data_IF_240730595859
#
_entry.id   IF_240730595859
#
_cell.length_a   1.000
_cell.length_b   1.000
_cell.length_c   1.000
_cell.angle_alpha   90.00
_cell.angle_beta   90.00
_cell.angle_gamma   90.00
#
_symmetry.space_group_name_H-M   'P 1'
#
loop_
_entity.id
_entity.type
_entity.pdbx_description
1 polymer ?
#
# COMPACT_ATOMS: atom_id res chain seq x y z
N UNK A 1 -4.92 15.84 8.90
CA UNK A 1 -5.44 14.35 9.71
C UNK A 1 -6.97 14.37 9.67
N UNK A 2 -7.47 13.68 9.52
CA UNK A 2 -9.26 13.78 9.37
C UNK A 2 -10.21 13.08 9.89
N UNK A 3 -9.19 12.34 10.82
CA UNK A 3 -9.54 11.34 12.04
C UNK A 3 -8.18 10.96 13.01
N UNK A 4 -8.54 10.58 14.22
CA UNK A 4 -7.57 10.44 15.52
C UNK A 4 -6.90 8.95 15.04
N UNK A 5 -5.70 9.31 15.47
CA UNK A 5 -4.61 7.99 15.45
C UNK A 5 -5.18 6.55 15.67
N UNK A 6 -6.35 6.88 16.79
CA UNK A 6 -6.73 5.55 17.26
C UNK A 6 -7.85 4.99 16.31
N UNK A 7 -8.58 5.43 15.48
CA UNK A 7 -9.18 5.65 14.47
C UNK A 7 -8.74 4.43 13.44
N UNK A 8 -7.37 5.04 12.92
CA UNK A 8 -6.64 4.86 12.13
C UNK A 8 -6.01 3.61 12.31
N UNK A 9 -5.46 3.21 13.79
CA UNK A 9 -4.84 2.26 14.35
C UNK A 9 -6.46 0.67 14.49
N UNK A 10 -7.33 0.79 14.56
CA UNK A 10 -8.61 0.36 14.40
C UNK A 10 -9.34 -0.57 12.92
N UNK A 11 -9.11 0.90 12.24
CA UNK A 11 -8.80 0.75 10.88
C UNK A 11 -8.29 -0.34 10.15
N UNK A 12 -6.58 -0.12 10.35
CA UNK A 12 -6.14 -0.43 10.06
C UNK A 12 -5.97 -2.35 10.87
N UNK A 13 -6.44 -2.91 12.02
CA UNK A 13 -6.82 -4.07 12.81
C UNK A 13 -8.03 -4.79 11.94
N UNK A 14 -8.70 -3.87 11.68
CA UNK A 14 -10.08 -4.72 10.56
C UNK A 14 -9.74 -4.82 9.76
N UNK A 15 -8.50 -4.52 8.96
CA UNK A 15 -8.38 -4.65 7.65
C UNK A 15 -6.85 -5.93 7.82
N UNK A 16 -6.45 -6.21 8.87
CA UNK A 16 -5.54 -7.02 9.29
C UNK A 16 -5.96 -8.30 9.69
N UNK A 17 -7.34 -8.34 10.28
CA UNK A 17 -8.11 -9.74 10.30
C UNK A 17 -8.69 -10.18 9.12
N UNK A 18 -8.90 -9.45 8.50
CA UNK A 18 -9.58 -9.63 7.18
C UNK A 18 -8.42 -10.11 6.29
N UNK A 19 -7.37 -9.72 6.12
CA UNK A 19 -5.96 -10.24 5.88
C UNK A 19 -5.52 -12.08 6.11
N UNK A 20 -5.77 -11.46 7.43
CA UNK A 20 -5.66 -13.24 7.84
C UNK A 20 -6.89 -14.10 7.95
N UNK A 21 -8.21 -14.03 7.51
CA UNK A 21 -9.05 -14.53 6.93
C UNK A 21 -9.36 -15.18 5.28
N UNK A 22 -8.35 -14.30 4.57
CA UNK A 22 -7.86 -14.70 3.28
C UNK A 22 -6.28 -15.32 3.32
N UNK A 23 -5.74 -15.51 4.35
CA UNK A 23 -4.21 -16.05 4.14
C UNK A 23 -3.25 -14.88 3.02
N UNK A 24 -3.50 -13.41 3.60
CA UNK A 24 -2.90 -12.82 3.26
C UNK A 24 -1.88 -12.41 4.10
N UNK A 25 -0.71 -12.42 3.91
CA UNK A 25 0.70 -11.89 4.88
C UNK A 25 0.72 -10.50 4.86
N UNK A 26 0.56 -9.90 3.67
CA UNK A 26 0.77 -8.62 3.67
C UNK A 26 0.68 -8.32 2.24
N UNK A 27 -0.33 -7.09 2.09
CA UNK A 27 -1.10 -6.36 1.37
C UNK A 27 -0.74 -5.25 0.67
N UNK A 28 -0.99 -4.85 -1.01
CA UNK A 28 -0.46 -3.50 -1.59
C UNK A 28 -1.78 -3.28 -2.10
N UNK A 29 -2.22 -2.30 -1.43
CA UNK A 29 -3.26 -1.31 -1.66
C UNK A 29 -2.76 -0.10 -2.16
N UNK A 30 -3.64 -0.49 -3.91
CA UNK A 30 -3.33 1.18 -4.53
C UNK A 30 -4.53 2.05 -4.76
N UNK A 31 -5.94 1.72 -4.54
CA UNK A 31 -6.97 2.52 -4.62
C UNK A 31 -7.14 3.54 -3.59
N UNK A 32 -6.90 4.68 -4.29
CA UNK A 32 -6.90 6.45 -3.53
C UNK A 32 -7.20 6.36 -2.23
N UNK A 33 -8.63 5.81 -2.16
CA UNK A 33 -9.44 5.57 -0.83
C UNK A 33 -9.05 4.40 -0.06
N UNK A 34 -8.65 3.62 -0.35
CA UNK A 34 -8.16 2.87 0.35
C UNK A 34 -7.02 3.35 0.95
N UNK A 35 -5.88 3.64 0.19
CA UNK A 35 -4.66 4.37 0.74
C UNK A 35 -4.87 5.39 1.92
N UNK A 36 -5.97 6.56 1.80
CA UNK A 36 -6.76 7.51 2.65
C UNK A 36 -6.99 6.40 4.16
N UNK A 37 -7.91 6.04 3.56
CA UNK A 37 -8.41 5.14 4.78
C UNK A 37 -7.10 4.43 5.68
N UNK A 38 -6.08 3.78 4.82
CA UNK A 38 -5.32 3.14 5.54
C UNK A 38 -4.25 3.78 6.37
N UNK A 39 -3.78 5.37 5.69
CA UNK A 39 -2.76 5.68 5.93
C UNK A 39 -3.03 7.47 6.54
N UNK A 40 -4.14 8.41 6.06
CA UNK A 40 -4.91 9.35 6.43
C UNK A 40 -4.39 10.22 5.14
N UNK A 41 -3.57 9.70 4.32
CA UNK A 41 -2.57 10.75 3.23
C UNK A 41 -3.83 10.42 1.64
N UNK A 42 -4.52 11.75 1.23
CA UNK A 42 -5.28 11.94 0.55
C UNK A 42 -4.45 11.96 -0.74
N UNK A 43 -4.31 10.62 -1.32
CA UNK A 43 -3.20 11.03 -2.49
C UNK A 43 -3.56 11.65 -3.42
N UNK A 44 -3.13 12.31 -4.14
CA UNK A 44 -3.68 13.06 -5.29
C UNK A 44 -2.75 12.52 -6.75
N UNK A 45 -1.77 11.99 -6.36
CA UNK A 45 -0.78 11.79 -7.60
C UNK A 45 -0.94 10.12 -7.59
N UNK A 46 -2.26 10.00 -8.42
CA UNK A 46 -3.16 8.43 -8.45
C UNK A 46 -2.32 8.19 -10.04
N UNK A 47 -1.92 8.94 -10.38
CA UNK A 47 -1.44 8.54 -12.21
C UNK A 47 -0.16 8.15 -12.07
N UNK A 48 0.61 8.02 -11.21
CA UNK A 48 2.07 7.19 -10.76
C UNK A 48 1.66 6.64 -9.68
N UNK A 49 2.78 5.62 -9.61
CA UNK A 49 2.65 4.34 -9.01
C UNK A 49 2.94 4.99 -7.30
N UNK A 50 1.67 4.17 -6.59
CA UNK A 50 1.75 4.70 -5.36
C UNK A 50 0.85 3.54 -4.48
N UNK A 51 0.96 3.60 -3.54
CA UNK A 51 0.41 2.52 -2.60
C UNK A 51 0.43 2.80 -1.10
N UNK A 52 -0.35 2.43 -0.74
CA UNK A 52 -0.49 1.56 0.82
C UNK A 52 -0.04 0.05 1.41
N UNK A 53 1.17 -0.42 1.96
CA UNK A 53 1.61 -1.49 2.19
C UNK A 53 1.07 -2.27 3.33
N UNK A 54 0.33 -3.35 3.88
CA UNK A 54 -0.06 -3.68 5.03
C UNK A 54 0.08 -4.48 5.19
N UNK A 55 1.40 -4.77 6.11
CA UNK A 55 2.03 -6.22 6.54
C UNK A 55 0.85 -6.53 7.69
N UNK A 56 0.94 -8.36 8.00
CA UNK A 56 -0.22 -8.49 8.94
C UNK A 56 0.18 -8.65 10.57
N UNK A 57 0.79 -8.21 10.62
CA UNK A 57 1.74 -8.05 12.21
C UNK A 57 2.02 -6.37 11.89
N UNK A 58 1.88 -5.61 11.12
CA UNK A 58 2.52 -4.17 11.53
C UNK A 58 1.63 -3.49 12.65
N UNK A 59 2.23 -2.56 13.21
CA UNK A 59 1.51 -1.51 13.85
C UNK A 59 1.18 -0.26 12.99
N UNK A 60 1.68 -0.16 11.47
CA UNK A 60 1.38 0.65 11.37
C UNK A 60 1.75 0.33 9.60
N UNK A 61 0.79 0.64 8.69
CA UNK A 61 1.30 0.73 7.68
C UNK A 61 2.33 1.16 6.68
N UNK A 62 3.40 1.22 5.45
CA UNK A 62 3.81 1.97 4.99
C UNK A 62 3.27 2.82 3.82
N UNK A 63 3.44 3.87 3.10
CA UNK A 63 3.06 4.71 2.25
C UNK A 63 4.31 4.82 1.76
N UNK A 64 3.60 4.11 0.29
CA UNK A 64 4.92 4.17 -0.97
C UNK A 64 4.12 5.38 -2.15
N UNK A 65 5.25 6.31 -1.48
CA UNK A 65 5.17 7.64 -2.55
C UNK A 65 5.90 7.77 -3.62
N UNK A 66 5.92 8.88 -4.60
CA UNK A 66 6.96 9.64 -5.61
C UNK A 66 7.57 10.46 -4.73
N UNK A 67 8.32 11.31 -5.20
CA UNK A 67 9.30 12.13 -4.34
C UNK A 67 8.85 13.55 -4.32
N UNK A 68 8.05 13.84 -5.39
CA UNK A 68 7.60 15.26 -5.53
C UNK A 68 6.24 15.34 -4.61
N UNK A 69 5.68 14.53 -3.77
CA UNK A 69 4.72 14.35 -3.66
C UNK A 69 4.58 13.81 -1.66
N UNK A 70 5.91 13.16 -1.68
CA UNK A 70 6.03 13.29 -0.10
C UNK A 70 5.87 14.05 0.92
N UNK A 71 6.27 15.56 0.47
CA UNK A 71 5.58 16.66 1.31
C UNK A 71 4.25 16.30 1.80
N UNK A 72 3.31 16.02 1.10
CA UNK A 72 1.74 16.15 1.22
C UNK A 72 1.54 14.88 2.01
N UNK A 73 2.56 13.46 1.97
CA UNK A 73 2.65 12.43 2.86
C UNK A 73 3.01 12.51 4.18
N UNK A 74 4.12 13.10 4.65
CA UNK A 74 4.05 13.63 5.37
C UNK A 74 3.55 14.74 6.72
N UNK A 75 2.71 15.71 6.17
CA UNK A 75 1.62 16.44 6.87
C UNK A 75 1.06 16.10 6.78
N UNK A 76 0.47 15.11 6.03
CA UNK A 76 -1.54 14.58 6.00
C UNK A 76 -1.52 13.26 6.62
N UNK A 77 -0.57 12.68 6.57
CA UNK A 77 -0.50 11.20 6.90
C UNK A 77 -0.65 11.14 9.04
N UNK A 78 -0.95 9.81 9.70
CA UNK A 78 -0.85 9.68 10.92
C UNK A 78 0.63 8.69 10.76
N UNK A 79 1.21 8.72 9.97
CA UNK A 79 2.21 7.95 9.98
C UNK A 79 3.55 8.27 10.30
N UNK A 80 4.41 7.21 11.24
CA UNK A 80 5.84 8.02 11.43
C UNK A 80 6.44 8.19 9.62
N UNK A 81 7.18 9.22 9.99
CA UNK A 81 7.65 9.60 8.70
C UNK A 81 8.90 8.11 8.63
N UNK A 82 9.11 7.18 9.03
CA UNK A 82 10.05 5.79 9.07
C UNK A 82 9.43 4.95 7.52
N UNK A 83 8.17 5.18 7.91
CA UNK A 83 6.87 4.13 7.09
C UNK A 83 6.60 4.90 5.78
N UNK A 84 6.75 6.47 6.09
CA UNK A 84 6.93 7.33 4.41
C UNK A 84 7.80 7.01 3.40
N UNK A 85 7.56 5.93 2.40
CA UNK A 85 9.11 5.23 1.53
C UNK A 85 8.83 6.08 0.43
N UNK A 86 9.74 6.69 -0.01
CA UNK A 86 9.95 7.84 -0.80
C UNK A 86 10.90 6.99 -1.96
N UNK A 87 10.15 6.93 -3.32
CA UNK A 87 10.75 6.56 -4.52
C UNK A 87 11.27 7.90 -5.22
N UNK A 88 12.49 8.00 -5.83
CA UNK A 88 13.00 9.04 -6.76
C UNK A 88 12.13 9.30 -8.03
N UNK A 89 12.49 10.99 -8.72
CA UNK A 89 11.99 10.87 -9.81
C UNK A 89 13.02 9.82 -10.82
N UNK A 90 14.09 9.74 -10.59
CA UNK A 90 14.34 8.72 -11.83
C UNK A 90 13.76 7.20 -12.26
N UNK A 91 12.74 7.06 -11.54
CA UNK A 91 11.68 5.70 -11.86
C UNK A 91 11.10 6.16 -12.37
N UNK A 92 10.61 7.52 -12.88
CA UNK A 92 9.44 8.37 -13.84
C UNK A 92 9.80 8.52 -14.89
N UNK A 93 9.26 7.57 -16.09
CA UNK A 93 9.71 7.86 -17.64
C UNK A 93 10.82 7.43 -17.92
N UNK A 94 11.34 6.88 -16.96
CA UNK A 94 12.96 6.10 -17.28
C UNK A 94 13.08 5.23 -17.59
N UNK A 95 12.85 4.49 -18.98
CA UNK A 95 13.11 3.12 -18.80
C UNK A 95 14.50 2.60 -19.31
N UNK A 96 14.88 0.98 -18.34
CA UNK A 96 13.57 0.43 -17.91
C UNK A 96 13.13 0.34 -16.66
N UNK A 97 13.59 1.16 -15.94
CA UNK A 97 13.40 1.69 -14.24
C UNK A 97 11.67 1.68 -14.52
N UNK A 98 11.17 1.45 -13.39
CA UNK A 98 10.01 1.60 -12.82
C UNK A 98 10.06 1.85 -11.06
N UNK A 99 8.92 2.51 -10.51
CA UNK A 99 8.86 2.67 -9.30
C UNK A 99 8.86 1.30 -8.62
N UNK A 100 7.70 0.20 -8.87
CA UNK A 100 7.74 -0.90 -8.64
C UNK A 100 9.19 -1.74 -8.70
N UNK A 101 10.07 -1.69 -9.10
CA UNK A 101 11.75 -1.85 -9.15
C UNK A 101 12.07 -1.73 -7.82
N UNK A 102 11.67 -0.51 -7.52
CA UNK A 102 12.36 0.10 -6.22
C UNK A 102 11.19 -1.22 -4.95
N UNK A 103 9.56 -0.99 -5.22
CA UNK A 103 8.82 -0.99 -4.30
C UNK A 103 9.41 -2.83 -3.70
N UNK A 104 10.00 -3.70 -5.10
CA UNK A 104 10.56 -5.15 -4.50
C UNK A 104 11.70 -4.91 -4.07
N UNK A 105 12.45 -3.98 -3.94
CA UNK A 105 13.76 -3.92 -3.18
C UNK A 105 13.27 -3.69 -2.10
N UNK A 106 12.29 -2.92 -1.45
CA UNK A 106 12.13 -2.32 0.03
C UNK A 106 11.20 -3.60 0.51
N UNK A 107 10.31 -4.93 -0.33
CA UNK A 107 10.09 -5.64 -0.02
C UNK A 107 11.31 -7.04 0.44
N UNK A 108 12.27 -7.04 -0.11
CA UNK A 108 13.79 -7.68 -0.28
C UNK A 108 13.70 -7.39 1.12
N UNK A 109 14.12 -6.03 1.12
CA UNK A 109 15.56 -5.50 2.46
C UNK A 109 14.08 -5.91 3.75
N UNK A 110 12.62 -5.78 3.71
CA UNK A 110 12.12 -6.19 4.84
C UNK A 110 11.74 -7.95 4.71
N UNK A 111 13.18 -8.72 4.20
CA UNK A 111 12.60 -9.89 4.06
C UNK A 111 10.79 -10.50 4.03
N UNK A 112 10.05 -10.23 2.75
CA UNK A 112 9.01 -10.44 2.87
C UNK A 112 8.78 -10.67 1.77
N UNK A 113 9.81 -11.29 1.00
CA UNK A 113 9.96 -11.39 -0.51
C UNK A 113 9.56 -13.43 -0.70
N UNK A 114 8.86 -14.01 0.20
CA UNK A 114 8.27 -15.05 -0.05
C UNK A 114 6.90 -15.43 0.69
N UNK A 115 6.43 -14.04 1.44
CA UNK A 115 5.47 -13.73 2.02
C UNK A 115 3.64 -14.54 1.12
N UNK A 116 2.31 -14.36 1.49
CA UNK A 116 1.14 -14.85 0.59
C UNK A 116 1.09 -12.90 0.06
N UNK A 117 0.59 -12.48 -0.55
CA UNK A 117 1.00 -10.87 -1.20
C UNK A 117 -0.43 -10.63 -1.72
N UNK A 118 -1.02 -10.01 -1.53
CA UNK A 118 -2.37 -9.82 -1.79
C UNK A 118 -2.16 -8.08 -2.40
N UNK A 119 -2.62 -8.19 -3.65
CA UNK A 119 -2.92 -7.10 -4.59
C UNK A 119 -4.26 -6.95 -5.00
N UNK A 120 -4.60 -4.96 -5.55
CA UNK A 120 -5.97 -5.26 -5.69
C UNK A 120 -5.97 -5.02 -7.81
N UNK A 121 -6.01 -6.30 -8.36
CA UNK A 121 -6.55 -6.65 -9.42
C UNK A 121 -7.27 -5.82 -10.25
N UNK A 122 -8.75 -5.47 -9.49
CA UNK A 122 -9.46 -4.28 -10.15
C UNK A 122 -9.48 -3.10 -10.08
N UNK A 123 -8.10 -2.37 -9.29
CA UNK A 123 -8.31 -1.42 -9.12
C UNK A 123 -7.50 -0.24 -10.24
N UNK A 124 -7.84 0.02 -10.64
CA UNK A 124 -7.05 1.28 -12.03
C UNK A 124 -5.88 1.78 -12.07
N UNK A 125 -5.43 2.29 -10.71
CA UNK A 125 -4.08 2.29 -10.48
C UNK A 125 -2.90 0.92 -10.74
N UNK A 126 -3.50 -0.23 -10.36
CA UNK A 126 -2.64 -0.88 -10.39
C UNK A 126 -2.40 -1.89 -11.94
N UNK A 127 -1.67 -1.35 -12.56
CA UNK A 127 -1.65 -1.99 -14.18
C UNK A 127 -1.15 -2.85 -13.94
N UNK A 128 -0.84 -3.84 -15.42
CA UNK A 128 -0.68 -4.65 -15.67
C UNK A 128 0.80 -5.11 -15.69
N UNK A 129 1.56 -4.07 -15.91
CA UNK A 129 2.80 -3.82 -15.66
C UNK A 129 3.48 -3.81 -14.53
N UNK A 130 2.97 -3.02 -13.19
CA UNK A 130 3.03 -3.25 -12.00
C UNK A 130 3.00 -4.82 -11.87
N UNK A 131 1.83 -5.61 -12.54
CA UNK A 131 1.78 -6.71 -11.67
C UNK A 131 2.98 -7.38 -12.18
N UNK A 132 3.35 -7.39 -13.59
CA UNK A 132 4.63 -8.13 -13.77
C UNK A 132 6.15 -7.75 -13.68
N UNK A 133 6.21 -6.61 -13.19
CA UNK A 133 7.05 -5.81 -12.09
C UNK A 133 7.63 -6.64 -10.93
N UNK A 134 6.20 -6.99 -10.22
CA UNK A 134 6.43 -7.93 -8.99
C UNK A 134 6.47 -9.13 -9.16
N UNK A 135 5.74 -10.13 -9.99
CA UNK A 135 6.10 -11.48 -9.80
C UNK A 135 7.52 -11.51 -10.43
N UNK A 136 8.05 -10.63 -11.45
CA UNK A 136 8.93 -10.73 -11.71
C UNK A 136 10.08 -10.75 -10.81
N UNK A 137 9.99 -9.80 -9.99
CA UNK A 137 10.62 -9.42 -8.72
C UNK A 137 10.82 -9.96 -7.85
N UNK A 138 9.62 -10.78 -7.65
CA UNK A 138 9.14 -11.40 -6.13
C UNK A 138 8.87 -13.09 -6.47
N UNK A 139 10.07 -13.76 -7.01
CA UNK A 139 9.76 -14.79 -7.67
C UNK A 139 8.96 -15.81 -6.94
N UNK A 140 9.61 -15.74 -5.25
CA UNK A 140 9.33 -16.93 -4.19
C UNK A 140 8.16 -16.17 -3.51
N UNK A 141 7.49 -15.13 -4.11
CA UNK A 141 6.22 -14.90 -3.28
C UNK A 141 4.86 -15.60 -4.11
N UNK A 142 3.91 -15.57 -3.14
CA UNK A 142 2.20 -16.08 -3.63
C UNK A 142 1.71 -14.66 -3.66
N UNK A 143 1.32 -14.22 -5.06
CA UNK A 143 0.82 -13.15 -5.76
C UNK A 143 -0.46 -13.64 -5.83
N UNK A 144 -1.99 -12.92 -5.08
CA UNK A 144 -2.85 -13.18 -5.08
C UNK A 144 -3.96 -12.35 -5.18
N UNK A 145 -4.90 -12.07 -5.58
CA UNK A 145 -6.17 -11.04 -5.61
C UNK A 145 -6.50 -10.52 -4.17
N UNK A 146 -6.38 -9.66 -3.81
CA UNK A 146 -7.07 -9.37 -2.54
C UNK A 146 -8.92 -9.54 -2.90
N UNK A 147 -8.96 -9.08 -3.48
CA UNK A 147 -11.14 -9.22 -3.99
C UNK A 147 -11.40 -7.96 -3.30
N UNK A 148 -10.60 -6.88 -3.23
CA UNK A 148 -11.07 -5.37 -2.84
C UNK A 148 -11.58 -5.32 -1.62
N UNK A 149 -10.51 -5.96 -0.52
CA UNK A 149 -10.31 -6.42 1.01
C UNK A 149 -10.64 -5.32 1.47
N UNK A 150 -10.12 -4.06 1.46
CA UNK A 150 -10.11 -2.57 2.07
C UNK A 150 -11.26 -2.06 1.73
N UNK A 151 -12.25 -2.15 0.19
CA UNK A 151 -13.28 -1.57 0.51
C UNK A 151 -14.74 -2.23 0.89
N UNK A 152 -14.74 -3.91 1.14
CA UNK A 152 -15.04 -4.52 2.10
C UNK A 152 -15.29 -3.85 3.33
N UNK A 153 -14.18 -3.85 3.81
CA UNK A 153 -13.83 -3.26 5.36
C UNK A 153 -14.67 -1.81 5.63
N UNK A 154 -14.53 -0.90 4.58
CA UNK A 154 -14.96 0.41 4.43
C UNK A 154 -16.44 0.23 4.30
N UNK A 155 -17.10 -0.72 4.31
CA UNK A 155 -18.35 -0.54 3.89
C UNK A 155 -19.09 -0.50 5.67
N UNK A 156 -18.74 -0.99 6.24
CA UNK A 156 -19.08 -1.23 7.78
C UNK A 156 -18.46 0.16 8.32
N UNK A 157 -19.19 1.33 8.40
CA UNK A 157 -18.56 2.70 9.09
C UNK A 157 -18.51 2.50 10.73
N UNK A 158 -17.56 3.00 11.15
CA UNK A 158 -17.52 3.30 12.09
C UNK A 158 -18.07 4.71 12.36
N UNK A 159 -18.47 4.87 14.18
CA UNK A 159 -19.70 6.04 14.67
C UNK A 159 -18.80 7.51 14.34
N UNK A 160 -17.71 7.67 13.81
CA UNK A 160 -16.92 9.12 13.52
C UNK A 160 -17.05 9.33 11.73
N UNK A 161 -17.15 7.82 11.29
CA UNK A 161 -17.07 7.59 9.12
C UNK A 161 -18.63 8.33 8.91
#
# INVERSE_FOLDING_TARGET
>A
MSFTKDEYKQRLKKVQSMMQNKEIELLISHDTNNMNYLTGYDAWSFYYAQCAIVHVNAEEPLCFVRAQDAGGAYIKSYLKNENIIVYDENYIHTWPKHPYDYLVQIIKEKKWDKLCIGVEMDAHYYTAFCHEKIKQGLPNAKIVDSDRLVNWVRLVKSDTE
#
